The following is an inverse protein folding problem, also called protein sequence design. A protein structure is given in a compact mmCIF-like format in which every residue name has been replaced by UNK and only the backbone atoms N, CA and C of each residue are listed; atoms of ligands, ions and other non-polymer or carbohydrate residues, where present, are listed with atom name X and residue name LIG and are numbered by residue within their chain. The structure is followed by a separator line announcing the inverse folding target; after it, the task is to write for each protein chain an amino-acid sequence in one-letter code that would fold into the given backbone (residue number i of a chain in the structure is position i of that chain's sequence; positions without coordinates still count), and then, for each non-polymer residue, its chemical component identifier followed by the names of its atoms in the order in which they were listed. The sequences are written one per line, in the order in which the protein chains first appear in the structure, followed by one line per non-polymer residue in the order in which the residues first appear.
data_IF_565742106964
#
_entry.id   IF_565742106964
#
_cell.length_a   1.000
_cell.length_b   1.000
_cell.length_c   1.000
_cell.angle_alpha   90.00
_cell.angle_beta   90.00
_cell.angle_gamma   90.00
#
_symmetry.space_group_name_H-M   'P 1'
#
loop_
_entity.id
_entity.type
_entity.pdbx_description
1 polymer ?
#
# COMPACT_ATOMS: atom_id res chain seq x y z
N UNK A 1 -7.39 5.33 -0.60
CA UNK A 1 -5.70 4.97 -1.36
C UNK A 1 -4.50 6.16 -0.66
N UNK A 2 -5.11 7.53 -0.34
CA UNK A 2 -4.53 8.49 0.34
C UNK A 2 -4.24 7.85 1.42
N UNK A 3 -5.00 7.50 2.33
CA UNK A 3 -5.19 7.00 3.61
C UNK A 3 -4.89 5.15 3.76
N UNK A 4 -4.49 4.99 2.85
CA UNK A 4 -3.95 3.58 2.54
C UNK A 4 -2.35 4.15 2.45
N UNK A 5 -1.60 4.43 1.56
CA UNK A 5 -0.41 4.57 1.19
C UNK A 5 0.91 5.65 2.35
N UNK A 6 0.10 7.17 3.06
CA UNK A 6 0.23 7.49 3.97
C UNK A 6 1.23 6.90 4.96
N UNK A 7 0.20 6.41 5.56
CA UNK A 7 1.16 5.30 6.49
C UNK A 7 2.03 4.64 6.53
N UNK A 8 2.24 4.03 5.31
CA UNK A 8 3.35 3.46 4.77
C UNK A 8 4.61 3.74 4.69
N UNK A 9 4.49 5.57 3.85
CA UNK A 9 5.67 6.07 3.48
C UNK A 9 5.91 6.99 4.65
N UNK A 10 5.02 7.57 5.85
CA UNK A 10 5.48 8.28 6.95
C UNK A 10 6.08 6.88 8.31
N UNK A 11 5.98 5.67 7.81
CA UNK A 11 6.38 4.94 8.71
C UNK A 11 8.47 5.48 9.52
N UNK A 12 8.93 5.58 9.93
CA UNK A 12 10.03 5.97 10.56
C UNK A 12 10.17 4.76 11.39
N UNK A 13 11.09 3.97 12.12
CA UNK A 13 11.27 2.98 12.85
C UNK A 13 11.02 3.99 14.26
N UNK A 14 9.96 3.90 14.93
CA UNK A 14 9.69 4.59 15.97
C UNK A 14 10.77 4.51 17.39
N UNK A 15 11.57 5.50 17.32
CA UNK A 15 12.41 5.64 18.89
C UNK A 15 11.40 6.28 19.26
N UNK A 16 10.80 6.18 20.75
CA UNK A 16 9.96 6.50 21.68
C UNK A 16 9.83 7.94 21.72
N UNK A 17 8.93 8.70 21.66
CA UNK A 17 8.23 9.73 21.75
C UNK A 17 6.72 9.85 21.96
N UNK A 18 6.87 9.71 22.94
CA UNK A 18 4.85 10.32 23.35
C UNK A 18 3.92 11.19 23.22
N UNK A 19 4.00 11.45 22.10
CA UNK A 19 2.74 12.86 21.50
C UNK A 19 2.02 12.55 19.95
N UNK A 20 0.98 12.89 20.59
CA UNK A 20 0.15 12.30 19.81
C UNK A 20 -0.06 12.44 18.30
N UNK A 21 -1.12 11.68 17.71
CA UNK A 21 -0.86 12.16 16.01
C UNK A 21 -0.95 13.66 15.61
N UNK A 22 0.24 13.64 15.45
CA UNK A 22 0.31 15.20 14.52
C UNK A 22 1.14 14.47 13.12
N UNK A 23 0.67 14.44 12.15
CA UNK A 23 1.17 13.96 10.71
C UNK A 23 2.39 14.70 10.41
N UNK A 24 3.60 15.05 11.25
CA UNK A 24 4.21 16.35 11.33
C UNK A 24 5.80 16.14 10.79
N UNK A 25 6.10 14.79 10.48
CA UNK A 25 7.53 14.56 9.86
C UNK A 25 6.90 14.20 8.20
N UNK A 26 7.64 14.59 7.30
CA UNK A 26 7.76 14.22 5.81
C UNK A 26 8.65 12.83 6.19
N UNK A 27 8.19 11.65 5.52
CA UNK A 27 8.58 10.85 5.49
C UNK A 27 10.22 10.60 5.13
N UNK A 28 10.88 9.65 4.88
CA UNK A 28 12.16 8.94 4.84
C UNK A 28 12.26 9.55 3.49
N UNK A 29 13.03 10.05 2.97
CA UNK A 29 13.48 10.25 1.28
C UNK A 29 13.44 8.87 0.71
N UNK A 30 12.45 8.28 -0.61
CA UNK A 30 12.35 7.04 -0.95
C UNK A 30 11.94 7.16 -2.99
N UNK A 31 12.68 5.93 -3.00
CA UNK A 31 12.11 5.80 -4.31
C UNK A 31 10.86 5.17 -4.04
N UNK A 32 9.47 5.44 -5.01
CA UNK A 32 8.14 4.50 -5.36
C UNK A 32 8.17 3.60 -6.77
N UNK A 33 7.86 2.35 -6.77
CA UNK A 33 8.77 1.53 -7.90
C UNK A 33 7.13 1.01 -7.96
N UNK A 34 6.14 1.33 -8.87
CA UNK A 34 4.57 0.56 -9.33
C UNK A 34 5.06 0.21 -10.50
N UNK A 35 4.46 -1.56 -10.02
CA UNK A 35 4.73 -2.19 -11.07
C UNK A 35 3.09 -2.50 -11.83
N UNK A 36 2.64 -2.53 -12.63
CA UNK A 36 1.42 -2.47 -13.77
C UNK A 36 1.29 -0.92 -13.52
N UNK A 37 2.21 -0.36 -13.99
CA UNK A 37 2.08 1.46 -14.47
C UNK A 37 1.15 2.10 -15.42
N UNK A 38 1.00 0.50 -16.30
CA UNK A 38 0.21 1.20 -17.80
C UNK A 38 -1.10 0.45 -17.57
N UNK A 39 -1.42 0.23 -16.17
CA UNK A 39 -2.98 -0.38 -15.94
C UNK A 39 -3.90 0.43 -15.28
N UNK A 40 -4.88 0.33 -15.10
CA UNK A 40 -6.37 1.63 -15.24
C UNK A 40 -6.56 1.49 -13.71
N UNK A 41 -5.83 0.95 -12.63
CA UNK A 41 -5.74 1.05 -11.37
C UNK A 41 -4.98 2.07 -11.03
N UNK A 42 -3.49 2.43 -11.75
CA UNK A 42 -2.63 3.24 -11.60
C UNK A 42 -2.69 4.47 -12.32
N UNK A 43 -3.56 4.65 -13.65
CA UNK A 43 -3.56 6.09 -13.89
C UNK A 43 -5.00 6.33 -13.05
N UNK A 44 -6.63 5.91 -12.61
CA UNK A 44 -7.86 6.12 -12.05
C UNK A 44 -7.64 6.14 -10.73
N UNK A 45 -6.65 6.01 -10.01
CA UNK A 45 -6.86 5.57 -9.01
C UNK A 45 -5.31 5.79 -8.15
N UNK A 46 -4.34 5.54 -8.14
CA UNK A 46 -3.03 5.41 -7.84
C UNK A 46 -2.19 7.21 -7.68
N UNK A 47 -2.19 6.62 -8.85
CA UNK A 47 -1.68 8.52 -9.53
C UNK A 47 -2.03 9.85 -8.92
N UNK A 48 -3.34 9.56 -9.09
CA UNK A 48 -4.41 10.75 -8.58
C UNK A 48 -3.83 10.59 -6.98
N UNK A 49 -4.31 9.74 -6.01
CA UNK A 49 -3.70 9.67 -4.37
C UNK A 49 -2.40 10.08 -4.41
N UNK A 50 -1.30 9.47 -5.11
CA UNK A 50 -0.25 10.13 -5.03
C UNK A 50 -0.15 11.35 -5.21
N UNK A 51 -0.79 11.92 -6.14
CA UNK A 51 -0.55 13.40 -6.51
C UNK A 51 -1.53 14.08 -5.45
N UNK A 52 -2.54 13.47 -5.12
CA UNK A 52 -3.01 14.12 -3.70
C UNK A 52 -2.40 14.25 -2.16
N UNK A 53 -1.10 13.05 -2.26
CA UNK A 53 -0.18 13.15 -1.14
C UNK A 53 0.63 14.12 -1.29
N UNK A 54 0.99 14.43 -2.56
CA UNK A 54 2.12 15.52 -2.79
C UNK A 54 1.53 17.19 -3.05
N UNK A 55 0.71 17.02 -2.91
CA UNK A 55 -0.41 18.23 -3.37
C UNK A 55 -0.38 18.86 -1.64
N UNK A 56 -0.78 18.28 -0.83
CA UNK A 56 -1.01 17.93 0.58
C UNK A 56 -0.01 18.05 1.55
N UNK A 57 1.52 18.20 0.92
CA UNK A 57 2.58 17.71 1.54
C UNK A 57 2.91 16.30 2.51
N UNK A 58 2.03 15.37 2.07
CA UNK A 58 1.96 14.11 3.07
C UNK A 58 3.37 13.05 2.29
N UNK A 59 3.79 13.44 1.27
CA UNK A 59 5.21 12.85 0.98
C UNK A 59 6.23 13.54 1.32
N UNK A 60 7.51 12.10 1.43
CA UNK A 60 8.55 12.75 1.63
C UNK A 60 9.20 14.43 0.75
N UNK A 61 10.12 15.06 1.66
CA UNK A 61 10.65 16.03 0.79
C UNK A 61 11.14 15.70 -0.61
N UNK A 62 12.16 14.88 -0.16
CA UNK A 62 11.90 14.32 -2.13
C UNK A 62 11.79 12.47 -2.19
N UNK A 63 11.40 12.30 -3.06
CA UNK A 63 11.14 11.48 -3.97
C UNK A 63 11.06 11.27 -5.10
N UNK A 64 10.88 9.98 -5.77
CA UNK A 64 10.54 10.35 -7.53
C UNK A 64 9.55 8.58 -7.23
N UNK A 65 8.53 8.87 -8.57
CA UNK A 65 7.93 7.39 -8.97
C UNK A 65 8.65 6.96 -10.19
N UNK A 66 8.63 5.56 -10.26
CA UNK A 66 9.20 5.13 -11.30
C UNK A 66 7.74 4.05 -11.73
N UNK A 67 7.32 3.83 -12.81
CA UNK A 67 6.49 2.31 -13.34
C UNK A 67 6.82 2.08 -13.95
N UNK A 68 6.17 0.92 -13.55
CA UNK A 68 7.57 -1.01 -14.71
C UNK A 68 6.13 -1.13 -14.85
N UNK A 69 6.22 -1.67 -15.86
CA UNK A 69 5.34 -2.73 -16.90
C UNK A 69 5.61 -3.01 -18.35
N UNK A 70 5.17 -4.27 -18.89
CA UNK A 70 5.79 -4.89 -20.26
C UNK A 70 5.55 -3.63 -21.64
N UNK A 71 4.72 -2.51 -21.15
CA UNK A 71 4.15 -2.13 -22.11
C UNK A 71 5.55 -1.12 -22.29
N UNK A 72 6.01 -0.65 -23.93
CA UNK A 72 6.58 -0.06 -23.90
C UNK A 72 6.65 1.71 -24.15
N UNK A 73 7.09 2.53 -23.28
CA UNK A 73 6.65 3.52 -22.90
C UNK A 73 8.46 4.20 -22.66
N UNK A 74 8.35 5.80 -23.17
CA UNK A 74 9.05 6.67 -22.23
C UNK A 74 8.96 7.41 -21.75
N UNK A 75 9.92 7.85 -21.01
CA UNK A 75 9.32 9.00 -19.52
C UNK A 75 8.50 9.77 -20.20
N UNK A 76 8.97 10.35 -20.76
CA UNK A 76 7.52 11.36 -21.52
C UNK A 76 6.31 11.16 -21.67
N UNK A 77 5.95 9.53 -22.59
CA UNK A 77 4.69 9.35 -22.74
C UNK A 77 4.18 8.83 -21.57
N UNK A 78 4.55 8.42 -20.59
CA UNK A 78 4.28 7.96 -19.19
C UNK A 78 3.45 9.40 -18.79
N UNK A 79 4.27 10.26 -18.43
CA UNK A 79 4.10 11.60 -17.67
C UNK A 79 2.69 11.92 -18.78
N UNK A 80 2.84 12.10 -19.95
CA UNK A 80 1.86 12.45 -20.85
C UNK A 80 0.61 11.95 -20.28
N UNK A 81 0.24 10.45 -20.22
CA UNK A 81 -0.47 9.78 -19.94
C UNK A 81 -1.16 10.00 -18.35
N UNK A 82 0.03 10.15 -17.67
CA UNK A 82 -0.82 10.43 -16.17
C UNK A 82 -1.32 11.92 -16.02
N UNK A 83 -0.56 13.23 -16.45
CA UNK A 83 -1.27 14.41 -17.27
C UNK A 83 -2.74 13.82 -17.56
N UNK A 84 -3.06 13.64 -18.54
CA UNK A 84 -4.61 13.41 -19.02
C UNK A 84 -5.25 12.45 -17.78
N UNK A 85 -4.56 11.67 -16.79
CA UNK A 85 -5.27 11.18 -15.82
C UNK A 85 -5.65 12.42 -14.23
N UNK A 86 -4.79 13.39 -14.34
CA UNK A 86 -4.84 13.87 -13.42
C UNK A 86 -5.55 15.06 -13.86
N UNK A 87 -5.65 15.87 -14.87
CA UNK A 87 -6.59 16.35 -15.66
C UNK A 87 -8.21 16.38 -15.42
N UNK A 88 -8.68 15.85 -15.49
CA UNK A 88 -9.47 15.05 -15.37
C UNK A 88 -10.35 14.38 -13.96
N UNK A 89 -9.33 14.58 -12.75
CA UNK A 89 -9.16 14.51 -11.27
C UNK A 89 -9.52 16.23 -10.78
N UNK A 90 -10.38 15.69 -9.96
CA UNK A 90 -10.96 16.88 -9.04
C UNK A 90 -10.04 17.80 -8.34
N UNK A 91 -8.92 17.30 -8.28
CA UNK A 91 -7.47 17.92 -7.25
C UNK A 91 -6.76 19.02 -8.20
N UNK A 92 -7.12 19.34 -9.08
CA UNK A 92 -6.09 20.17 -9.95
C UNK A 92 -5.73 21.79 -9.70
N UNK A 93 -4.75 21.60 -9.09
CA UNK A 93 -3.99 22.68 -8.94
C UNK A 93 -3.09 23.35 -9.74
N UNK A 94 -3.05 24.52 -10.35
CA UNK A 94 -2.54 24.58 -11.37
C UNK A 94 -0.83 25.25 -10.67
N UNK A 95 0.32 24.12 -11.88
CA UNK A 95 1.85 24.38 -11.24
C UNK A 95 2.34 23.20 -10.52
N UNK A 96 1.27 22.59 -9.81
CA UNK A 96 1.61 21.57 -8.90
C UNK A 96 1.55 20.32 -9.94
N UNK A 97 0.89 19.88 -10.82
CA UNK A 97 0.82 19.38 -12.18
C UNK A 97 2.43 18.39 -12.88
N UNK A 98 2.91 19.95 -13.05
CA UNK A 98 4.40 19.70 -13.62
C UNK A 98 5.38 19.43 -12.61
N UNK A 99 5.23 19.90 -11.61
CA UNK A 99 6.35 19.69 -10.59
C UNK A 99 6.39 18.05 -10.33
N UNK A 100 5.09 17.48 -10.16
CA UNK A 100 4.78 16.01 -9.64
C UNK A 100 5.27 15.13 -11.12
N UNK A 101 4.57 16.11 -12.38
CA UNK A 101 5.00 14.87 -13.37
C UNK A 101 6.40 14.96 -13.71
N UNK A 102 7.34 15.96 -13.21
CA UNK A 102 8.62 15.82 -13.53
C UNK A 102 9.42 14.65 -12.48
N UNK A 103 8.42 14.38 -11.40
CA UNK A 103 9.62 13.24 -10.40
C UNK A 103 8.92 11.84 -10.98
N UNK A 104 8.08 11.50 -11.88
CA UNK A 104 7.70 10.38 -12.38
C UNK A 104 9.11 10.24 -13.35
N UNK A 105 9.20 8.65 -13.44
CA UNK A 105 10.01 7.98 -14.16
C UNK A 105 9.39 6.78 -14.88
N UNK A 106 9.79 6.16 -15.96
CA UNK A 106 9.12 4.66 -16.02
C UNK A 106 10.48 3.80 -16.75
N UNK A 107 10.10 2.64 -16.45
CA UNK A 107 11.07 1.31 -17.34
C UNK A 107 10.37 0.31 -17.59
N UNK A 108 10.16 -0.33 -18.73
CA UNK A 108 10.09 -1.75 -19.61
C UNK A 108 10.63 -2.54 -18.43
N UNK A 109 9.74 -3.08 -17.79
CA UNK A 109 10.08 -4.58 -17.26
C UNK A 109 9.36 -5.71 -17.50
N UNK A 110 9.60 -6.93 -17.54
CA UNK A 110 9.82 -7.87 -17.88
C UNK A 110 9.34 -8.60 -16.42
N UNK A 111 8.13 -9.24 -16.23
CA UNK A 111 7.96 -9.40 -15.38
C UNK A 111 8.53 -11.10 -14.13
N UNK A 112 8.85 -11.56 -15.67
CA UNK A 112 9.74 -12.88 -15.31
C UNK A 112 11.23 -13.04 -15.92
N UNK A 113 11.52 -11.96 -15.92
CA UNK A 113 13.43 -11.93 -16.63
C UNK A 113 13.91 -11.35 -15.75
N UNK A 114 15.21 -11.91 -14.64
CA UNK A 114 15.69 -11.49 -14.02
C UNK A 114 16.83 -10.73 -14.39
N UNK A 115 17.09 -10.08 -15.89
CA UNK A 115 17.88 -9.41 -16.58
C UNK A 115 17.03 -8.43 -16.54
N UNK A 116 15.69 -8.19 -17.01
CA UNK A 116 15.17 -6.97 -16.62
C UNK A 116 15.19 -6.28 -15.24
N UNK A 117 14.84 -7.53 -14.58
CA UNK A 117 15.41 -6.80 -13.37
C UNK A 117 16.97 -6.27 -12.69
N UNK A 118 17.75 -6.66 -12.89
CA UNK A 118 19.06 -6.26 -13.07
C UNK A 118 19.37 -4.37 -13.16
N UNK A 119 18.56 -4.67 -15.04
CA UNK A 119 18.41 -3.58 -15.34
C UNK A 119 17.81 -1.87 -14.92
N UNK A 120 16.51 -2.48 -14.01
CA UNK A 120 15.39 -2.06 -13.12
C UNK A 120 16.51 -1.33 -12.05
N UNK A 121 17.22 -2.41 -11.36
CA UNK A 121 18.38 -1.67 -10.43
C UNK A 121 18.81 -0.88 -10.56
N UNK A 122 19.82 -0.88 -11.61
CA UNK A 122 20.58 -0.23 -12.38
C UNK A 122 20.17 1.14 -12.39
N UNK A 123 19.17 1.55 -13.10
CA UNK A 123 18.02 2.32 -13.47
C UNK A 123 18.14 2.70 -11.70
N UNK A 124 17.35 2.30 -10.93
CA UNK A 124 16.95 2.97 -9.74
C UNK A 124 17.85 3.48 -9.36
N UNK A 125 19.30 3.13 -9.13
CA UNK A 125 20.43 3.20 -8.37
C UNK A 125 20.75 4.58 -8.84
N UNK A 126 20.95 4.87 -10.19
CA UNK A 126 20.85 6.13 -10.64
C UNK A 126 20.10 7.44 -10.56
N UNK A 127 19.04 6.90 -10.61
CA UNK A 127 18.04 7.90 -9.96
C UNK A 127 17.92 8.46 -8.42
N UNK A 128 18.24 7.74 -7.86
CA UNK A 128 18.61 7.82 -6.32
C UNK A 128 20.02 8.54 -6.29
N UNK A 129 20.79 8.44 -6.91
CA UNK A 129 21.87 9.22 -7.03
C UNK A 129 21.44 11.05 -7.20
N UNK A 130 20.89 10.69 -8.16
CA UNK A 130 20.13 12.37 -8.90
C UNK A 130 19.24 13.11 -8.03
N UNK A 131 18.31 11.98 -7.15
CA UNK A 131 17.21 12.49 -6.36
C UNK A 131 17.44 12.92 -4.70
N UNK A 132 18.90 12.15 -4.50
CA UNK A 132 19.57 12.11 -3.14
C UNK A 132 18.60 11.06 -2.17
N UNK A 133 18.58 10.08 -3.38
CA UNK A 133 17.67 9.46 -2.17
C UNK A 133 18.40 7.85 -1.85
N UNK A 134 18.25 7.93 0.04
CA UNK A 134 19.32 6.67 0.76
C UNK A 134 18.59 5.09 0.28
N UNK A 135 18.44 4.97 -0.35
CA UNK A 135 17.97 3.86 -1.15
C UNK A 135 16.64 3.24 -0.17
N UNK A 136 16.02 4.14 0.13
CA UNK A 136 14.39 3.43 0.88
C UNK A 136 13.79 3.25 -0.66
N UNK A 137 12.92 2.51 -0.40
CA UNK A 137 11.84 2.08 -1.72
C UNK A 137 11.01 1.19 -0.97
N UNK A 138 9.77 1.97 -1.74
CA UNK A 138 8.75 0.91 -1.84
C UNK A 138 7.74 0.76 -3.13
N UNK A 139 7.57 -0.59 -3.09
CA UNK A 139 7.46 -1.44 -4.24
C UNK A 139 5.50 -1.72 -4.23
N UNK A 140 5.17 -1.36 -4.94
CA UNK A 140 3.47 -1.34 -5.07
C UNK A 140 2.83 -2.15 -5.93
N UNK A 141 2.44 -2.60 -5.95
CA UNK A 141 1.87 -3.96 -6.84
C UNK A 141 0.60 -3.82 -7.74
N UNK A 142 0.25 -2.90 -7.99
CA UNK A 142 -0.85 -3.13 -8.97
C UNK A 142 -0.65 -3.58 -10.26
N UNK A 143 -0.42 -5.10 -9.95
CA UNK A 143 -1.04 -6.15 -11.20
C UNK A 143 -1.71 -7.11 -10.70
N UNK A 144 -2.21 -7.91 -11.36
CA UNK A 144 -2.58 -9.37 -11.07
C UNK A 144 -2.57 -10.15 -10.08
N UNK A 145 -2.78 -10.85 -9.39
CA UNK A 145 -2.32 -11.61 -8.21
C UNK A 145 -1.37 -12.94 -8.61
N UNK A 146 -1.87 -13.52 -9.33
CA UNK A 146 -1.13 -14.82 -10.21
C UNK A 146 0.93 -14.20 -10.63
N UNK A 147 1.10 -12.90 -10.42
CA UNK A 147 2.35 -12.22 -10.83
C UNK A 147 2.80 -11.74 -9.69
N UNK A 148 2.11 -11.93 -8.46
CA UNK A 148 3.00 -11.55 -6.95
C UNK A 148 3.94 -12.25 -6.74
N UNK A 149 4.18 -13.89 -6.93
CA UNK A 149 5.27 -14.21 -6.56
C UNK A 149 6.14 -14.15 -7.22
N UNK A 150 6.13 -14.35 -9.15
CA UNK A 150 7.47 -13.72 -9.86
C UNK A 150 8.30 -12.36 -9.48
N UNK A 151 7.11 -11.54 -9.37
CA UNK A 151 7.95 -10.50 -9.21
C UNK A 151 8.53 -10.48 -7.59
N UNK A 152 7.99 -10.85 -6.48
CA UNK A 152 8.66 -11.01 -5.43
C UNK A 152 9.77 -11.54 -5.39
N UNK A 153 9.71 -12.70 -6.27
CA UNK A 153 11.12 -13.60 -6.00
C UNK A 153 12.02 -12.70 -7.03
N UNK A 154 11.77 -12.08 -8.08
CA UNK A 154 12.41 -11.52 -8.79
C UNK A 154 13.40 -10.26 -7.90
N UNK A 155 12.37 -9.75 -7.21
CA UNK A 155 12.89 -8.58 -6.28
C UNK A 155 13.78 -9.09 -5.37
N UNK A 156 13.73 -10.08 -5.23
CA UNK A 156 14.34 -10.75 -3.90
C UNK A 156 16.02 -11.02 -4.85
N UNK A 157 15.68 -11.80 -5.73
CA UNK A 157 16.97 -12.21 -6.54
C UNK A 157 18.01 -11.00 -7.15
N UNK A 158 17.05 -10.49 -7.34
CA UNK A 158 18.20 -9.09 -8.04
C UNK A 158 18.45 -8.19 -6.71
N UNK A 159 18.64 -8.23 -5.54
CA UNK A 159 18.70 -7.64 -4.82
C UNK A 159 17.88 -6.61 -4.26
N UNK A 160 17.31 -5.75 -4.48
CA UNK A 160 16.12 -5.24 -4.97
C UNK A 160 15.59 -5.04 -3.34
N UNK A 161 15.16 -5.95 -2.95
CA UNK A 161 14.36 -6.43 -1.50
C UNK A 161 15.15 -6.00 -0.50
N UNK A 162 16.49 -5.83 -0.37
CA UNK A 162 17.30 -6.45 0.89
C UNK A 162 17.57 -5.14 1.51
N UNK A 163 17.23 -4.59 2.73
CA UNK A 163 17.37 -4.13 3.50
C UNK A 163 19.43 -3.81 4.46
N UNK A 164 19.41 -2.71 4.40
CA UNK A 164 21.25 -2.65 4.72
C UNK A 164 20.80 -1.77 6.50
N UNK A 165 20.96 -2.12 7.11
CA UNK A 165 20.98 -2.00 8.58
C UNK A 165 21.59 -1.00 9.07
N UNK A 166 23.50 -0.62 8.31
CA UNK A 166 23.88 0.09 8.33
C UNK A 166 24.06 1.62 7.82
N UNK A 167 23.06 1.40 6.65
CA UNK A 167 22.76 2.55 5.94
C UNK A 167 21.14 3.06 6.07
N UNK A 168 20.74 2.49 7.60
CA UNK A 168 19.14 2.52 8.32
C UNK A 168 18.42 3.18 7.01
N UNK A 169 18.67 2.38 5.61
CA UNK A 169 17.44 2.17 4.64
C UNK A 169 16.28 0.90 4.99
N UNK A 170 14.89 1.10 4.50
CA UNK A 170 14.18 0.69 4.17
C UNK A 170 13.38 0.28 3.13
N UNK A 171 12.83 -1.02 2.90
CA UNK A 171 12.59 -1.72 1.58
C UNK A 171 11.27 -2.53 1.79
N UNK A 172 10.10 -1.79 1.26
CA UNK A 172 8.37 -2.07 1.66
C UNK A 172 7.95 -2.75 0.44
N UNK A 173 7.09 -3.77 0.56
CA UNK A 173 5.87 -4.22 -0.21
C UNK A 173 4.90 -4.47 -0.56
N UNK A 174 4.14 -3.43 -1.08
CA UNK A 174 2.56 -3.48 -0.88
C UNK A 174 1.71 -4.22 -1.95
N UNK A 175 1.15 -5.69 -1.69
CA UNK A 175 0.15 -6.14 -1.96
C UNK A 175 -1.66 -5.88 -1.52
N UNK A 176 -2.29 -5.64 -2.91
CA UNK A 176 -3.79 -5.74 -2.94
C UNK A 176 -4.73 -7.19 -3.05
N UNK A 177 -5.62 -7.17 -2.52
CA UNK A 177 -6.33 -8.47 -2.72
C UNK A 177 -6.43 -8.57 -3.85
N UNK A 178 -6.95 -9.76 -3.97
CA UNK A 178 -6.98 -11.40 -3.21
C UNK A 178 -6.12 -11.97 -2.67
N UNK A 179 -6.05 -12.11 -1.31
CA UNK A 179 -4.63 -13.45 -0.84
C UNK A 179 -4.68 -14.52 -1.02
N UNK A 180 -4.73 -15.01 -2.28
CA UNK A 180 -5.22 -16.16 -2.21
C UNK A 180 -6.93 -16.04 -2.55
N UNK A 181 -7.40 -18.20 -2.71
CA UNK A 181 -8.94 -18.17 -3.03
C UNK A 181 -9.34 -19.12 -2.10
N UNK A 182 -8.41 -19.54 -0.78
CA UNK A 182 -8.44 -20.92 -0.29
C UNK A 182 -6.84 -20.73 0.81
N UNK A 183 -7.21 -21.44 2.05
CA UNK A 183 -6.18 -21.64 3.31
C UNK A 183 -4.63 -22.04 2.05
N UNK A 184 -4.80 -22.88 1.02
CA UNK A 184 -3.55 -23.30 0.86
C UNK A 184 -2.75 -22.46 -0.13
N UNK A 185 -3.61 -21.84 -1.23
CA UNK A 185 -3.10 -20.83 -1.70
C UNK A 185 -2.80 -19.83 -0.91
N UNK A 186 -3.21 -18.65 -0.48
CA UNK A 186 -3.17 -18.00 0.81
C UNK A 186 -1.57 -18.07 1.55
N UNK A 187 -1.29 -19.16 2.28
CA UNK A 187 -0.20 -19.89 2.50
C UNK A 187 0.88 -19.89 1.42
N UNK A 188 1.00 -20.45 0.21
CA UNK A 188 1.84 -20.32 -0.40
C UNK A 188 2.12 -18.98 -1.11
N UNK A 189 0.99 -17.97 -1.43
CA UNK A 189 1.69 -16.79 -1.69
C UNK A 189 2.22 -16.10 -0.34
N UNK A 190 1.87 -16.00 0.70
CA UNK A 190 2.55 -15.90 1.59
C UNK A 190 4.22 -15.87 2.08
N UNK A 191 4.43 -17.14 1.41
CA UNK A 191 5.53 -17.91 1.88
C UNK A 191 6.41 -17.44 0.53
N UNK A 192 5.94 -17.60 -0.50
CA UNK A 192 6.68 -16.98 -1.54
C UNK A 192 7.42 -15.51 -1.37
N UNK A 193 6.03 -14.33 -0.81
CA UNK A 193 6.19 -12.82 -0.29
C UNK A 193 7.71 -13.35 0.91
N UNK A 194 7.40 -14.08 1.84
CA UNK A 194 8.64 -14.66 3.15
C UNK A 194 9.94 -14.99 2.55
N UNK A 195 10.23 -15.38 1.09
CA UNK A 195 11.04 -15.95 0.98
C UNK A 195 12.24 -14.90 0.68
N UNK A 196 11.72 -13.81 -0.45
CA UNK A 196 12.24 -12.03 -0.29
C UNK A 196 12.14 -11.04 0.58
N UNK A 197 10.77 -11.43 1.06
CA UNK A 197 11.16 -10.02 2.26
C UNK A 197 10.59 -10.42 3.75
N UNK A 198 11.29 -9.58 4.53
CA UNK A 198 10.54 -10.06 6.14
C UNK A 198 9.06 -9.71 6.40
N UNK A 199 8.46 -10.09 7.34
CA UNK A 199 6.82 -10.22 7.51
C UNK A 199 7.02 -8.03 8.14
N UNK A 200 7.93 -7.42 8.34
CA UNK A 200 7.60 -5.95 8.77
C UNK A 200 8.18 -5.32 7.22
N UNK A 201 8.30 -5.93 6.18
CA UNK A 201 8.28 -5.06 4.65
C UNK A 201 7.20 -5.45 4.29
N UNK A 202 6.32 -6.22 4.73
CA UNK A 202 5.48 -7.00 3.93
C UNK A 202 3.57 -5.87 4.16
N UNK A 203 3.59 -5.24 3.15
CA UNK A 203 2.28 -4.45 3.61
C UNK A 203 1.15 -4.99 2.36
N UNK A 204 0.17 -5.66 3.78
CA UNK A 204 -1.34 -6.35 2.97
C UNK A 204 -2.04 -5.08 2.70
N UNK A 205 -3.06 -4.66 2.10
CA UNK A 205 -3.70 -3.56 2.42
C UNK A 205 -5.13 -4.54 2.47
N UNK A 206 -6.02 -3.96 3.28
CA UNK A 206 -7.29 -3.93 3.32
C UNK A 206 -7.77 -2.78 3.20
N UNK A 207 -8.73 -2.20 2.17
CA UNK A 207 -9.04 -0.36 2.68
C UNK A 207 -9.96 -0.45 3.70
N UNK A 208 -10.48 -1.26 4.51
CA UNK A 208 -11.54 -0.94 5.12
C UNK A 208 -10.74 -0.40 6.52
N UNK A 209 -9.91 -0.91 6.81
CA UNK A 209 -8.88 -0.53 7.76
C UNK A 209 -8.21 0.77 7.80
N UNK A 210 -8.42 2.15 6.29
CA UNK A 210 -8.14 3.09 6.64
C UNK A 210 -9.40 4.14 6.55
N UNK A 211 -10.64 3.06 6.55
CA UNK A 211 -11.50 4.14 6.96
C UNK A 211 -11.65 4.79 8.34
N UNK A 212 -11.70 6.42 8.68
CA UNK A 212 -11.69 6.75 9.77
C UNK A 212 -12.60 6.47 11.24
N UNK A 213 -13.65 5.71 10.37
CA UNK A 213 -14.38 5.42 11.38
C UNK A 213 -14.45 3.74 11.49
N UNK A 214 -13.77 3.24 11.26
CA UNK A 214 -13.07 2.07 11.37
C UNK A 214 -11.45 2.26 12.48
N UNK A 215 -10.61 2.89 12.38
CA UNK A 215 -9.67 3.30 13.05
C UNK A 215 -10.13 4.19 14.12
N UNK A 216 -11.29 4.44 14.43
CA UNK A 216 -11.90 5.08 15.61
C UNK A 216 -12.60 4.64 16.37
N UNK A 217 -12.22 2.78 15.85
CA UNK A 217 -12.72 1.43 16.95
C UNK A 217 -12.02 1.57 18.40
N UNK A 218 -10.78 1.39 18.14
CA UNK A 218 -9.94 1.65 19.04
C UNK A 218 -9.45 2.65 20.08
N UNK A 219 -9.87 3.49 19.65
CA UNK A 219 -10.11 4.83 20.39
C UNK A 219 -11.04 4.91 21.11
N UNK A 220 -12.37 4.64 20.56
CA UNK A 220 -13.50 4.49 21.24
C UNK A 220 -13.56 3.89 22.30
N UNK A 221 -13.07 2.33 22.18
CA UNK A 221 -12.71 0.73 22.98
C UNK A 221 -12.08 1.46 24.12
N UNK A 222 -10.80 1.59 24.22
CA UNK A 222 -9.56 1.63 24.91
C UNK A 222 -9.41 3.25 25.50
N UNK A 223 -9.67 3.93 24.90
CA UNK A 223 -9.51 5.46 25.47
C UNK A 223 -10.42 6.30 26.13
N UNK A 224 -11.54 5.37 26.52
CA UNK A 224 -13.00 5.62 27.24
C UNK A 224 -13.04 4.86 28.39
N UNK A 225 -12.95 5.46 29.71
CA UNK A 225 -13.18 4.64 31.33
C UNK A 225 -14.25 4.14 31.40
N UNK A 226 -15.51 4.89 30.52
CA UNK A 226 -16.78 4.33 30.95
C UNK A 226 -17.10 3.39 30.14
N UNK A 227 -16.71 3.02 28.65
CA UNK A 227 -16.52 1.98 27.76
C UNK A 227 -16.25 0.79 27.90
N UNK A 228 -14.82 0.98 28.40
CA UNK A 228 -13.83 -0.14 28.24
C UNK A 228 -14.64 -1.48 29.44
N UNK A 229 -15.00 -1.16 30.60
CA UNK A 229 -15.85 -2.17 31.05
C UNK A 229 -17.20 -2.94 31.21
N UNK A 230 -17.73 -1.89 29.99
CA UNK A 230 -19.20 -2.39 29.67
C UNK A 230 -18.84 -3.60 27.79
N UNK A 231 -17.20 -3.56 27.78
CA UNK A 231 -16.81 -3.84 26.39
C UNK A 231 -16.82 -5.68 26.75
N UNK A 232 -18.01 -6.61 27.27
CA UNK A 232 -17.93 -7.70 27.27
C UNK A 232 -19.27 -8.21 27.41
N UNK A 233 -19.26 -10.04 27.56
CA UNK A 233 -20.67 -10.33 27.07
C UNK A 233 -21.63 -10.27 28.91
N UNK A 234 -20.94 -9.82 29.51
CA UNK A 234 -22.09 -9.41 30.93
C UNK A 234 -22.81 -8.39 29.93
N UNK A 235 -22.64 -7.48 29.84
CA UNK A 235 -23.30 -5.79 29.12
C UNK A 235 -23.67 -6.30 27.55
N UNK A 236 -23.41 -6.86 26.85
CA UNK A 236 -23.23 -7.18 25.17
C UNK A 236 -24.33 -8.14 25.19
N UNK A 237 -25.66 -7.77 24.46
CA UNK A 237 -26.19 -8.90 24.02
C UNK A 237 -25.73 -9.75 22.83
N UNK A 238 -25.52 -8.68 21.60
CA UNK A 238 -24.75 -9.21 20.57
C UNK A 238 -24.63 -8.10 19.88
N UNK A 239 -23.64 -8.50 18.61
CA UNK A 239 -22.65 -7.24 17.87
C UNK A 239 -23.06 -7.43 16.42
N UNK A 240 -23.83 -6.70 15.65
CA UNK A 240 -24.27 -6.70 14.56
C UNK A 240 -23.02 -5.63 13.49
N UNK A 241 -22.53 -6.87 12.35
CA UNK A 241 -21.77 -6.29 11.44
C UNK A 241 -22.29 -6.60 9.90
N UNK A 242 -23.03 -4.91 9.78
CA UNK A 242 -23.46 -4.61 8.15
C UNK A 242 -22.48 -4.27 7.62
N UNK A 243 -22.65 -5.01 6.35
CA UNK A 243 -21.64 -3.93 4.80
C UNK A 243 -22.93 -4.36 3.98
N UNK A 244 -24.03 -3.07 3.46
CA UNK A 244 -24.91 -3.00 3.14
C UNK A 244 -24.67 -2.32 1.47
N UNK A 245 -24.54 -2.53 0.46
CA UNK A 245 -24.35 -2.22 -0.57
C UNK A 245 -25.66 -1.98 -1.54
N UNK A 246 -25.62 -0.83 -2.34
CA UNK A 246 -26.71 -0.32 -3.36
C UNK A 246 -26.28 -0.68 -5.00
N UNK A 247 -25.47 -1.00 -5.03
CA UNK A 247 -24.84 -0.98 -6.30
C UNK A 247 -24.95 -2.81 -6.50
N UNK A 248 -24.92 -3.37 -7.79
CA UNK A 248 -25.32 -4.54 -8.19
C UNK A 248 -23.87 -5.29 -8.43
N UNK A 249 -23.53 -6.50 -8.92
CA UNK A 249 -22.61 -6.96 -9.59
C UNK A 249 -21.75 -6.05 -10.48
N UNK A 250 -22.63 -5.25 -11.17
CA UNK A 250 -22.14 -4.61 -12.60
C UNK A 250 -21.46 -5.51 -13.38
N UNK A 251 -20.26 -4.88 -14.01
CA UNK A 251 -19.18 -5.15 -14.75
C UNK A 251 -18.23 -5.85 -14.27
N UNK A 252 -18.46 -6.44 -12.88
CA UNK A 252 -17.40 -7.33 -11.87
C UNK A 252 -18.46 -9.05 -12.19
N UNK A 253 -19.25 -9.39 -13.03
CA UNK A 253 -19.83 -10.43 -13.35
C UNK A 253 -18.68 -11.71 -12.72
N UNK A 254 -17.84 -11.97 -14.03
CA UNK A 254 -16.99 -12.58 -13.70
C UNK A 254 -16.24 -12.88 -13.05
N UNK A 255 -15.51 -12.10 -12.10
CA UNK A 255 -14.43 -11.63 -10.70
C UNK A 255 -15.71 -12.04 -9.62
N UNK A 256 -17.04 -12.06 -9.38
CA UNK A 256 -17.57 -12.22 -8.85
C UNK A 256 -18.68 -13.64 -8.76
N UNK A 257 -18.76 -14.20 -9.94
CA UNK A 257 -18.60 -15.41 -10.12
C UNK A 257 -17.83 -16.88 -9.37
N UNK A 258 -16.56 -16.20 -9.21
CA UNK A 258 -15.30 -16.60 -8.91
C UNK A 258 -15.39 -16.74 -7.35
N UNK A 259 -15.33 -15.29 -6.88
CA UNK A 259 -14.74 -15.13 -5.51
C UNK A 259 -16.43 -15.37 -4.64
N UNK A 260 -17.16 -14.87 -4.93
CA UNK A 260 -18.21 -15.05 -4.17
C UNK A 260 -18.53 -13.84 -2.95
N UNK A 261 -19.55 -13.32 -2.46
CA UNK A 261 -19.71 -12.62 -1.39
C UNK A 261 -18.75 -13.28 -0.12
N UNK A 262 -18.56 -14.28 0.27
CA UNK A 262 -17.55 -15.01 1.40
C UNK A 262 -16.35 -13.92 1.13
N UNK A 263 -15.63 -14.27 -0.20
CA UNK A 263 -13.97 -13.87 -0.34
C UNK A 263 -14.25 -12.09 -1.03
N UNK A 264 -15.14 -11.69 -1.39
CA UNK A 264 -14.89 -10.44 -1.72
C UNK A 264 -15.31 -9.48 -0.70
N UNK A 265 -15.94 -9.97 0.38
CA UNK A 265 -16.28 -9.00 1.50
C UNK A 265 -16.17 -9.43 2.98
N UNK A 266 -16.82 -10.61 3.03
CA UNK A 266 -16.71 -11.54 4.49
C UNK A 266 -15.19 -11.86 5.12
N UNK A 267 -13.94 -12.49 4.11
CA UNK A 267 -13.04 -13.09 4.68
C UNK A 267 -11.95 -11.73 5.01
N UNK A 268 -12.41 -10.78 4.22
CA UNK A 268 -11.13 -10.04 4.42
C UNK A 268 -11.96 -8.49 5.49
N UNK A 269 -12.88 -7.91 5.01
CA UNK A 269 -13.74 -6.30 5.35
C UNK A 269 -14.06 -6.77 6.71
N UNK A 270 -14.84 -7.88 6.82
CA UNK A 270 -16.00 -8.27 7.73
C UNK A 270 -15.16 -8.55 9.02
N UNK A 271 -14.24 -9.56 8.83
CA UNK A 271 -13.20 -9.93 9.64
C UNK A 271 -11.84 -9.47 10.11
N UNK A 272 -11.72 -8.41 9.49
CA UNK A 272 -11.28 -7.32 10.03
C UNK A 272 -11.59 -6.11 11.01
N UNK A 273 -12.87 -5.87 10.64
CA UNK A 273 -13.88 -5.14 11.69
C UNK A 273 -14.23 -6.06 12.85
N UNK A 274 -14.47 -7.33 12.70
CA UNK A 274 -14.72 -8.27 13.73
C UNK A 274 -13.41 -8.65 14.84
N UNK A 275 -12.22 -8.21 13.98
CA UNK A 275 -10.87 -8.63 14.96
C UNK A 275 -10.70 -7.29 15.54
N UNK A 276 -11.12 -6.20 15.45
CA UNK A 276 -10.85 -4.76 16.23
C UNK A 276 -11.72 -4.57 17.16
N UNK A 277 -13.10 -5.12 16.86
CA UNK A 277 -13.99 -5.32 17.73
C UNK A 277 -13.95 -6.03 18.81
N UNK A 278 -13.34 -7.30 18.87
CA UNK A 278 -13.63 -8.67 19.66
C UNK A 278 -11.97 -8.55 20.44
N UNK A 279 -11.00 -7.77 19.82
CA UNK A 279 -9.66 -8.27 20.26
C UNK A 279 -9.91 -7.67 22.00
N UNK A 280 -8.47 -7.98 22.50
CA UNK A 280 -8.34 -7.43 24.12
C UNK A 280 -7.79 -6.23 24.32
N UNK A 281 -7.99 -5.25 25.06
CA UNK A 281 -6.74 -4.01 25.37
C UNK A 281 -5.45 -4.57 25.04
N UNK A 282 -4.81 -3.83 24.23
CA UNK A 282 -3.50 -3.78 23.78
C UNK A 282 -3.01 -3.20 25.29
N UNK A 283 -1.75 -4.13 25.40
CA UNK A 283 -0.63 -3.36 26.34
C UNK A 283 -0.10 -2.16 26.34
N UNK A 284 0.44 -2.04 24.80
CA UNK A 284 0.89 -0.67 24.02
C UNK A 284 0.27 -0.56 22.81
N UNK A 285 0.04 0.67 22.53
CA UNK A 285 -0.59 1.21 21.35
C UNK A 285 0.67 1.42 20.28
N UNK A 286 0.77 0.00 20.06
CA UNK A 286 2.02 -0.14 18.63
C UNK A 286 1.56 -1.12 18.12
N UNK A 287 1.78 -1.34 16.74
CA UNK A 287 1.86 -1.48 15.68
C UNK A 287 1.68 -3.14 15.92
N UNK A 288 2.84 -3.87 16.18
CA UNK A 288 2.78 -5.28 16.89
C UNK A 288 2.21 -6.02 17.91
N UNK A 289 1.79 -4.94 18.68
CA UNK A 289 0.97 -5.31 20.40
C UNK A 289 -0.41 -5.41 19.36
N UNK A 290 -0.82 -4.44 18.74
CA UNK A 290 -2.16 -4.81 18.34
C UNK A 290 -2.84 -5.56 17.47
N UNK A 291 -1.63 -6.17 16.57
CA UNK A 291 -1.92 -7.68 15.71
C UNK A 291 -2.07 -8.80 16.60
#
# INVERSE_FOLDING_TARGET
LLNKLCPILQYARQTQTNNFCQIKRPGDPCAIVLFGASGDLTSKKLMPALYGLFVNNYLPGSFYIIGCARTELTDDSFRDRIRSSLENSSLNNEGKVDEFLGRLYYHQTKYDDLASYSVLAGRIESLDKENSIPANRLFYLAVPPNLYNNISNMLGSSGLSVENDKKNNWTRIVVEKPFGRDLESAKVLDGSLKQSFKEDQIYRIDHYLAKETVQNILFFRFANTIFEPLWNSQYIEYVDILAAEKIGIEKRAGYYENAGIIRDMFQNHMMQLLSLIAMEPPSKFTSEVIR
#
